data_IF_620327132661
#
_entry.id   IF_620327132661
#
_cell.length_a   1.000
_cell.length_b   1.000
_cell.length_c   1.000
_cell.angle_alpha   90.00
_cell.angle_beta   90.00
_cell.angle_gamma   90.00
#
_symmetry.space_group_name_H-M   'P 1'
#
loop_
_entity.id
_entity.type
_entity.pdbx_description
1 polymer ?
#
# COMPACT_ATOMS: atom_id res chain seq x y z
N UNK A 1 -5.53 0.65 -23.46
CA UNK A 1 -6.30 1.15 -22.00
C UNK A 1 -6.12 -0.48 -21.89
N UNK A 2 -5.73 -0.14 -20.40
CA UNK A 2 -6.41 -1.48 -19.04
C UNK A 2 -7.49 -1.49 -19.18
N UNK A 3 -7.79 -3.00 -18.94
CA UNK A 3 -9.21 -3.55 -18.97
C UNK A 3 -9.37 -4.02 -17.32
N UNK A 4 -9.95 -3.01 -16.60
CA UNK A 4 -10.18 -3.17 -15.51
C UNK A 4 -11.57 -3.85 -14.91
N UNK A 5 -12.08 -4.67 -15.49
CA UNK A 5 -13.29 -5.66 -15.68
C UNK A 5 -12.58 -6.99 -15.31
N UNK A 6 -11.44 -7.20 -15.57
CA UNK A 6 -11.15 -8.90 -15.65
C UNK A 6 -10.89 -9.86 -14.27
N UNK A 7 -11.18 -8.35 -13.68
CA UNK A 7 -10.69 -8.99 -11.84
C UNK A 7 -12.15 -8.32 -11.26
N UNK A 8 -12.33 -9.34 -9.65
CA UNK A 8 -13.22 -8.98 -9.59
C UNK A 8 -12.77 -7.53 -8.29
N UNK A 9 -11.67 -6.84 -7.99
CA UNK A 9 -11.28 -5.75 -7.35
C UNK A 9 -11.33 -4.56 -7.50
N UNK A 10 -11.71 -4.03 -8.59
CA UNK A 10 -12.79 -3.28 -9.27
C UNK A 10 -14.04 -2.81 -9.12
N UNK A 11 -14.51 -3.67 -9.29
CA UNK A 11 -16.09 -3.89 -9.50
C UNK A 11 -16.37 -4.16 -7.59
N UNK A 12 -15.73 -5.02 -6.85
CA UNK A 12 -15.60 -4.93 -5.46
C UNK A 12 -15.32 -3.18 -4.98
N UNK A 13 -14.57 -3.01 -5.09
CA UNK A 13 -14.81 -1.26 -4.79
C UNK A 13 -15.27 -0.74 -5.16
N UNK A 14 -15.84 -0.14 -6.19
CA UNK A 14 -17.29 0.10 -6.56
C UNK A 14 -18.64 -0.38 -5.84
N UNK A 15 -18.76 -1.42 -5.74
CA UNK A 15 -19.99 -1.50 -4.53
C UNK A 15 -19.87 -1.23 -3.44
N UNK A 16 -18.71 -1.50 -3.20
CA UNK A 16 -18.28 -0.87 -1.52
C UNK A 16 -18.39 0.84 -1.23
N UNK A 17 -18.25 1.20 -2.07
CA UNK A 17 -18.39 2.75 -2.44
C UNK A 17 -19.62 2.98 -2.30
N UNK A 18 -20.58 2.56 -3.14
CA UNK A 18 -22.29 2.33 -3.27
C UNK A 18 -22.72 2.36 -2.06
N UNK A 19 -22.05 1.17 -1.26
CA UNK A 19 -23.08 1.19 -0.12
C UNK A 19 -22.46 2.02 1.09
N UNK A 20 -21.52 2.63 1.28
CA UNK A 20 -20.30 3.80 2.11
C UNK A 20 -19.65 4.48 1.01
N UNK A 21 -20.53 5.88 0.49
CA UNK A 21 -19.47 6.78 -0.36
C UNK A 21 -17.82 7.16 0.78
N UNK A 22 -17.85 7.21 2.10
CA UNK A 22 -16.81 7.46 2.64
C UNK A 22 -15.90 6.78 2.69
N UNK A 23 -15.79 5.29 1.96
CA UNK A 23 -14.35 4.55 2.02
C UNK A 23 -13.25 4.90 1.25
N UNK A 24 -12.53 4.57 2.08
CA UNK A 24 -11.00 5.53 1.00
C UNK A 24 -10.11 3.94 0.18
N UNK A 25 -10.22 4.09 -0.94
CA UNK A 25 -9.81 3.03 -1.75
C UNK A 25 -8.10 3.25 -2.19
N UNK A 26 -7.58 2.00 -2.04
CA UNK A 26 -6.20 1.99 -1.61
C UNK A 26 -5.63 1.06 -3.48
N UNK A 27 -4.83 1.53 -4.01
CA UNK A 27 -4.64 0.15 -5.07
C UNK A 27 -3.24 -0.39 -4.70
N UNK A 28 -2.81 -1.68 -4.75
CA UNK A 28 -1.81 -2.23 -4.41
C UNK A 28 -1.73 -2.93 -5.24
N UNK A 29 -0.03 -2.97 -5.89
CA UNK A 29 0.85 -3.87 -6.86
C UNK A 29 1.68 -4.91 -6.52
N UNK A 30 0.68 -6.43 -6.57
CA UNK A 30 1.49 -7.34 -6.44
C UNK A 30 2.59 -8.05 -7.58
N UNK A 31 2.40 -7.42 -8.29
CA UNK A 31 3.22 -7.99 -9.62
C UNK A 31 2.93 -6.52 -11.30
N UNK A 32 3.95 -6.98 -12.04
CA UNK A 32 3.74 -6.04 -12.97
C UNK A 32 3.27 -6.66 -14.47
N UNK A 33 2.90 -5.98 -15.46
CA UNK A 33 2.88 -7.07 -16.88
C UNK A 33 3.90 -7.45 -17.47
N UNK A 34 4.35 -8.33 -17.86
CA UNK A 34 5.57 -8.57 -18.80
C UNK A 34 6.03 -6.84 -19.60
N UNK A 35 5.65 -6.29 -20.24
CA UNK A 35 6.14 -5.40 -20.93
C UNK A 35 6.63 -3.94 -20.48
N UNK A 36 5.84 -3.92 -19.18
CA UNK A 36 6.82 -3.21 -18.14
C UNK A 36 7.83 -3.79 -17.47
N UNK A 37 7.87 -4.94 -16.92
CA UNK A 37 9.20 -5.53 -16.80
C UNK A 37 10.37 -5.31 -17.76
N UNK A 38 10.22 -5.54 -19.60
CA UNK A 38 10.78 -5.94 -20.23
C UNK A 38 11.35 -4.52 -20.68
N UNK A 39 10.24 -3.19 -20.79
CA UNK A 39 11.26 -2.09 -20.51
C UNK A 39 11.95 -1.50 -19.61
N UNK A 40 12.44 -2.18 -18.34
CA UNK A 40 13.72 -2.24 -17.56
C UNK A 40 14.26 -2.80 -18.20
N UNK A 41 14.47 -3.44 -18.98
CA UNK A 41 15.60 -4.41 -19.95
C UNK A 41 16.07 -3.35 -20.41
N UNK A 42 15.60 -2.40 -21.02
CA UNK A 42 16.05 -1.86 -21.98
C UNK A 42 16.44 -0.31 -21.30
N UNK A 43 15.95 0.08 -20.56
CA UNK A 43 16.80 1.45 -19.61
C UNK A 43 15.78 1.26 -18.36
N UNK A 44 16.47 2.24 -17.01
CA UNK A 44 15.68 2.51 -15.99
C UNK A 44 14.76 3.28 -16.80
N UNK A 45 15.13 4.19 -17.29
CA UNK A 45 13.64 5.36 -17.65
C UNK A 45 12.73 4.83 -18.55
N UNK A 46 12.87 4.28 -19.32
CA UNK A 46 12.07 3.25 -20.26
C UNK A 46 11.09 2.06 -19.34
N UNK A 47 11.92 1.84 -18.33
CA UNK A 47 10.72 1.02 -17.33
C UNK A 47 9.64 1.60 -16.39
N UNK A 48 10.67 3.35 -15.76
CA UNK A 48 9.61 3.96 -15.28
C UNK A 48 8.61 4.45 -16.13
N UNK A 49 8.62 4.84 -17.24
CA UNK A 49 7.23 5.18 -18.31
C UNK A 49 6.52 4.18 -18.30
N UNK A 50 7.31 2.89 -18.40
CA UNK A 50 6.19 2.33 -18.90
C UNK A 50 5.31 1.46 -17.59
N UNK A 51 5.61 1.48 -16.55
CA UNK A 51 5.18 1.41 -15.14
C UNK A 51 4.12 2.64 -15.02
N UNK A 52 4.78 3.69 -15.17
CA UNK A 52 3.86 4.75 -14.90
C UNK A 52 2.63 4.89 -16.21
N UNK A 53 2.96 4.80 -17.10
CA UNK A 53 1.83 4.42 -17.95
C UNK A 53 0.88 3.47 -17.44
N UNK A 54 1.22 2.11 -17.29
CA UNK A 54 0.63 0.78 -16.88
C UNK A 54 -0.02 1.54 -15.34
N UNK A 55 0.22 2.23 -14.55
CA UNK A 55 -0.60 3.05 -13.84
C UNK A 55 -1.83 4.36 -13.94
N UNK A 56 -1.36 4.58 -14.37
CA UNK A 56 -2.29 5.78 -15.21
C UNK A 56 -3.17 5.29 -16.12
N UNK A 57 -3.07 3.89 -17.21
CA UNK A 57 -4.01 3.83 -17.89
C UNK A 57 -5.07 2.51 -17.21
N UNK A 58 -4.80 2.36 -15.59
CA UNK A 58 -5.36 1.68 -14.57
C UNK A 58 -6.40 2.79 -13.66
N UNK A 59 -6.08 3.37 -13.75
CA UNK A 59 -6.78 5.10 -12.75
C UNK A 59 -7.88 5.74 -14.22
N UNK A 60 -7.23 5.48 -15.16
CA UNK A 60 -8.00 5.95 -16.14
C UNK A 60 -9.36 5.14 -16.57
N UNK A 61 -8.85 4.00 -16.63
CA UNK A 61 -10.08 2.69 -16.80
C UNK A 61 -10.79 2.42 -15.49
N UNK A 62 -10.49 2.54 -14.59
CA UNK A 62 -11.46 2.41 -13.01
C UNK A 62 -12.88 3.54 -12.89
N UNK A 63 -11.97 4.81 -13.37
CA UNK A 63 -12.46 6.32 -13.06
C UNK A 63 -14.11 6.24 -14.26
N UNK A 64 -13.06 6.20 -15.42
CA UNK A 64 -14.06 5.88 -17.15
C UNK A 64 -15.25 4.34 -16.72
N UNK A 65 -14.95 3.42 -16.08
CA UNK A 65 -15.48 1.86 -16.09
C UNK A 65 -17.00 1.83 -15.04
N UNK A 66 -16.32 2.60 -13.35
CA UNK A 66 -16.78 2.56 -12.10
C UNK A 66 -16.71 3.40 -11.57
N UNK A 67 -16.38 4.70 -12.36
CA UNK A 67 -16.52 6.13 -11.24
C UNK A 67 -15.36 6.46 -10.17
N UNK A 68 -14.67 5.43 -10.30
CA UNK A 68 -13.74 5.14 -8.92
C UNK A 68 -12.64 5.88 -9.24
N UNK A 69 -12.53 6.92 -7.97
CA UNK A 69 -10.93 7.35 -7.93
C UNK A 69 -10.55 6.91 -6.45
N UNK A 70 -8.98 7.11 -6.79
CA UNK A 70 -8.20 6.36 -5.91
C UNK A 70 -7.76 7.75 -4.65
N UNK A 71 -7.69 7.27 -3.09
CA UNK A 71 -7.56 8.07 -2.12
C UNK A 71 -5.62 7.48 -2.07
N UNK A 72 -5.44 6.34 -2.09
CA UNK A 72 -3.99 6.22 -1.78
C UNK A 72 -3.88 5.04 -2.94
N UNK A 73 -2.36 5.05 -3.12
CA UNK A 73 -1.06 4.11 -4.06
C UNK A 73 -0.27 3.30 -3.19
N UNK A 74 -0.23 2.16 -3.02
CA UNK A 74 1.26 1.45 -2.85
C UNK A 74 1.86 1.73 -3.76
N UNK A 75 3.13 2.38 -3.37
CA UNK A 75 4.28 2.56 -4.39
C UNK A 75 4.87 1.67 -4.90
N UNK A 76 5.09 0.80 -3.98
CA UNK A 76 6.28 -0.22 -4.14
C UNK A 76 5.57 -1.28 -5.11
N UNK A 77 6.35 -2.42 -5.00
CA UNK A 77 5.48 -4.00 -5.32
C UNK A 77 5.81 -4.21 -3.41
N UNK A 78 4.82 -5.15 -3.25
CA UNK A 78 4.02 -5.95 -2.27
C UNK A 78 5.62 -6.75 -1.61
N UNK A 79 5.35 -6.61 -0.45
CA UNK A 79 6.41 -7.63 0.30
C UNK A 79 7.63 -7.66 -0.20
N UNK A 80 8.09 -6.40 -0.88
CA UNK A 80 9.74 -6.30 -0.85
C UNK A 80 10.09 -4.87 0.27
N UNK A 81 11.46 -5.42 0.54
CA UNK A 81 12.67 -5.53 1.82
C UNK A 81 13.51 -4.28 1.19
N UNK A 82 13.41 -3.96 0.01
CA UNK A 82 14.41 -3.09 -0.60
C UNK A 82 12.99 -1.57 -1.38
N UNK A 83 13.21 -1.00 -0.90
CA UNK A 83 12.30 0.36 -1.27
C UNK A 83 13.22 0.91 -2.19
N UNK A 84 11.81 1.26 -3.62
CA UNK A 84 12.51 1.31 -5.12
C UNK A 84 11.93 2.99 -5.09
N UNK A 85 12.72 3.80 -4.34
CA UNK A 85 12.91 5.24 -4.10
C UNK A 85 12.97 5.92 -5.68
N UNK A 86 13.50 5.28 -6.78
CA UNK A 86 13.71 5.78 -7.90
C UNK A 86 12.06 5.99 -8.37
N UNK A 87 11.64 4.93 -8.04
CA UNK A 87 10.49 4.92 -8.85
C UNK A 87 8.76 5.29 -7.77
N UNK A 88 9.14 5.87 -6.69
CA UNK A 88 8.62 6.28 -5.63
C UNK A 88 8.41 7.99 -5.80
N UNK A 89 9.57 8.37 -6.53
CA UNK A 89 10.06 9.58 -6.68
C UNK A 89 9.42 10.18 -8.19
N UNK A 90 9.40 9.66 -8.76
CA UNK A 90 9.41 8.67 -10.24
C UNK A 90 7.71 8.97 -10.34
N UNK A 91 6.97 8.25 -9.56
CA UNK A 91 5.60 8.03 -9.53
C UNK A 91 4.94 9.46 -8.95
N UNK A 92 5.64 9.83 -7.90
CA UNK A 92 4.63 11.23 -7.30
C UNK A 92 4.94 12.55 -8.12
N UNK A 93 6.27 12.53 -8.75
CA UNK A 93 6.26 13.77 -9.30
C UNK A 93 5.53 13.61 -10.98
N UNK A 94 5.18 12.53 -11.51
CA UNK A 94 3.87 11.96 -12.44
C UNK A 94 2.67 12.45 -12.01
N UNK A 95 2.84 11.93 -10.59
CA UNK A 95 1.12 12.19 -10.31
C UNK A 95 0.70 13.78 -10.13
N UNK A 96 1.80 14.76 -9.30
CA UNK A 96 1.75 15.88 -9.59
C UNK A 96 1.91 16.63 -10.64
N UNK A 97 1.55 16.06 -11.93
CA UNK A 97 2.29 16.83 -12.80
C UNK A 97 1.11 16.59 -14.10
N UNK A 98 0.52 15.52 -13.94
CA UNK A 98 -0.44 14.96 -14.91
C UNK A 98 -2.06 15.81 -15.07
N UNK A 99 -1.67 16.45 -16.40
CA UNK A 99 -2.52 17.44 -16.71
C UNK A 99 -3.88 16.18 -17.30
N UNK A 100 -4.15 15.62 -18.07
CA UNK A 100 -4.53 14.60 -18.61
C UNK A 100 -5.75 13.73 -17.77
N UNK A 101 -5.88 13.63 -16.41
CA UNK A 101 -6.66 12.90 -15.76
C UNK A 101 -8.05 12.96 -16.01
N UNK A 102 -8.94 12.42 -15.29
CA UNK A 102 -10.00 12.67 -15.48
C UNK A 102 -10.34 13.12 -13.67
N UNK A 103 -9.39 13.11 -12.70
CA UNK A 103 -9.40 14.14 -11.79
C UNK A 103 -8.12 14.27 -11.43
N UNK A 104 -7.88 14.93 -10.00
CA UNK A 104 -6.91 15.53 -9.69
C UNK A 104 -5.72 14.42 -9.01
N UNK A 105 -5.26 13.91 -9.53
CA UNK A 105 -4.08 12.72 -9.52
C UNK A 105 -2.86 13.35 -8.35
N UNK A 106 -2.86 14.63 -8.09
CA UNK A 106 -1.70 15.32 -6.86
C UNK A 106 -2.35 14.99 -5.90
N UNK A 107 -3.69 14.72 -5.60
CA UNK A 107 -4.42 14.31 -4.71
C UNK A 107 -4.35 13.14 -4.09
N UNK A 108 -4.07 12.25 -4.85
CA UNK A 108 -3.59 10.90 -4.58
C UNK A 108 -2.12 10.48 -3.63
N UNK A 109 -2.72 9.88 -2.57
CA UNK A 109 -1.45 9.30 -1.64
C UNK A 109 -0.57 8.75 -1.95
N UNK A 110 0.82 8.65 -1.52
CA UNK A 110 1.76 7.17 -1.46
C UNK A 110 1.93 7.10 -0.06
N UNK A 111 1.30 4.89 -0.13
CA UNK A 111 1.80 4.46 0.53
C UNK A 111 3.31 4.12 0.02
N UNK A 112 4.19 3.38 1.28
CA UNK A 112 5.52 2.94 0.77
C UNK A 112 6.06 2.40 2.11
N UNK A 113 6.65 0.95 2.29
CA UNK A 113 6.55 0.11 1.34
C UNK A 113 6.23 -0.88 1.34
N UNK A 114 4.88 -1.34 1.90
CA UNK A 114 4.46 -2.53 2.82
C UNK A 114 5.43 -3.87 2.82
N UNK A 115 6.34 -3.40 3.83
CA UNK A 115 7.41 -4.05 4.46
C UNK A 115 7.16 -5.38 5.14
N UNK A 116 7.57 -6.54 5.45
CA UNK A 116 7.61 -7.30 5.51
C UNK A 116 8.71 -7.79 6.49
N UNK A 117 8.88 -7.23 8.40
CA UNK A 117 9.87 -7.21 9.15
C UNK A 117 11.13 -6.56 8.95
N UNK A 118 10.82 -5.37 8.02
CA UNK A 118 12.51 -4.55 7.99
C UNK A 118 11.11 -2.88 7.41
N UNK A 119 11.92 -1.92 8.01
CA UNK A 119 11.66 -0.52 8.21
C UNK A 119 13.01 0.00 7.10
N UNK A 120 13.42 -0.50 6.08
CA UNK A 120 14.06 0.57 5.16
C UNK A 120 13.58 1.58 4.48
N UNK A 121 12.75 1.72 4.02
CA UNK A 121 11.69 2.99 3.73
C UNK A 121 11.93 3.94 4.82
N UNK A 122 11.78 3.99 6.10
CA UNK A 122 11.30 4.77 7.28
C UNK A 122 12.93 5.16 7.15
N UNK A 123 13.89 4.22 7.59
CA UNK A 123 15.57 4.65 7.33
C UNK A 123 15.66 5.36 6.64
N UNK A 124 15.42 5.35 5.47
CA UNK A 124 15.66 6.56 4.21
C UNK A 124 15.16 7.55 4.20
N UNK A 125 13.57 7.46 4.46
CA UNK A 125 13.27 8.58 4.18
C UNK A 125 13.50 9.69 5.52
N UNK A 126 13.95 8.60 6.57
CA UNK A 126 14.60 10.21 7.72
C UNK A 126 15.87 10.63 7.40
N UNK A 127 16.72 10.19 6.23
CA UNK A 127 17.69 11.16 5.90
C UNK A 127 17.57 11.29 4.51
N UNK A 128 16.52 11.26 3.62
CA UNK A 128 16.35 11.72 2.71
C UNK A 128 14.57 12.35 2.76
N UNK A 129 15.11 13.68 2.62
CA UNK A 129 14.00 14.73 2.46
C UNK A 129 13.13 14.70 1.17
N UNK A 130 13.68 14.50 0.12
CA UNK A 130 13.41 14.48 -0.94
C UNK A 130 11.78 12.81 -0.59
N UNK A 131 12.70 12.25 -0.41
CA UNK A 131 11.88 10.97 -0.15
C UNK A 131 10.66 11.26 0.68
N UNK A 132 10.99 11.35 1.83
CA UNK A 132 10.11 11.82 2.91
C UNK A 132 8.75 13.26 2.26
N UNK A 133 9.25 13.90 1.40
CA UNK A 133 7.66 14.70 0.75
C UNK A 133 7.57 13.76 -0.10
N UNK A 134 7.85 12.77 -0.34
CA UNK A 134 6.95 11.66 -1.47
C UNK A 134 6.21 11.01 -1.23
N UNK A 135 6.52 10.63 0.35
CA UNK A 135 5.67 9.33 0.80
C UNK A 135 4.61 9.73 1.71
N UNK A 136 3.39 9.46 1.82
CA UNK A 136 2.61 10.22 2.72
C UNK A 136 2.11 9.32 4.03
N UNK A 137 2.55 7.72 3.80
CA UNK A 137 2.09 6.69 4.65
C UNK A 137 3.14 5.80 4.48
N UNK A 138 3.89 5.06 6.13
CA UNK A 138 4.54 4.06 5.62
C UNK A 138 3.48 2.75 6.65
N UNK A 139 3.43 1.65 5.01
CA UNK A 139 2.71 0.75 4.71
C UNK A 139 3.89 -0.50 5.54
N UNK A 140 3.14 -1.23 6.34
CA UNK A 140 3.95 -2.13 7.47
C UNK A 140 2.91 -3.50 7.05
N UNK A 141 3.47 -4.65 6.44
CA UNK A 141 2.73 -5.91 6.98
C UNK A 141 2.80 -6.88 8.00
N UNK A 142 2.12 -7.61 8.61
CA UNK A 142 2.10 -8.58 9.29
C UNK A 142 3.10 -8.04 10.76
N UNK A 143 3.16 -7.25 11.28
CA UNK A 143 4.03 -6.26 12.30
C UNK A 143 3.17 -5.16 13.07
N UNK A 144 3.39 -5.63 14.25
CA UNK A 144 2.34 -4.37 14.86
C UNK A 144 3.83 -3.12 15.68
N UNK A 145 4.95 -3.38 15.82
CA UNK A 145 5.94 -2.83 16.39
C UNK A 145 6.78 -1.86 15.12
N UNK A 146 6.46 -0.16 15.43
CA UNK A 146 8.04 0.77 15.00
C UNK A 146 8.82 0.37 15.27
N UNK A 147 9.63 0.86 15.39
CA UNK A 147 11.23 1.13 15.52
C UNK A 147 11.17 2.65 15.59
N UNK A 148 13.10 3.15 15.75
CA UNK A 148 13.07 4.49 16.12
C UNK A 148 12.62 5.68 14.98
N UNK A 149 13.19 5.16 13.44
CA UNK A 149 12.95 5.86 12.54
C UNK A 149 11.28 5.74 11.83
N UNK A 150 10.65 5.17 12.01
CA UNK A 150 9.14 5.05 12.28
C UNK A 150 8.20 6.22 13.35
N UNK A 151 9.12 5.77 14.77
CA UNK A 151 8.21 6.81 15.43
C UNK A 151 9.12 8.40 15.29
N UNK A 152 10.05 8.55 15.02
CA UNK A 152 11.00 9.88 14.18
C UNK A 152 10.09 10.03 13.27
N UNK A 153 9.61 9.60 12.42
CA UNK A 153 8.54 9.97 11.25
C UNK A 153 7.41 10.28 11.53
N UNK A 154 6.91 9.42 12.51
CA UNK A 154 5.21 9.86 13.36
C UNK A 154 5.52 10.81 13.73
N UNK A 155 6.42 11.05 15.11
CA UNK A 155 6.35 12.12 15.88
C UNK A 155 6.76 13.90 15.44
N UNK A 156 7.83 13.67 14.65
CA UNK A 156 8.53 14.78 14.03
C UNK A 156 8.36 15.43 12.72
N UNK A 157 7.50 14.76 11.96
CA UNK A 157 7.28 14.73 10.74
C UNK A 157 5.83 14.36 10.28
N UNK A 158 5.08 13.88 11.17
CA UNK A 158 3.62 13.98 11.16
C UNK A 158 3.16 12.59 10.02
N UNK A 159 4.33 11.81 9.72
CA UNK A 159 3.51 10.24 8.99
C UNK A 159 2.75 9.58 9.45
N UNK A 160 1.76 9.42 8.76
CA UNK A 160 1.21 7.88 9.37
C UNK A 160 1.60 6.58 9.47
N UNK A 161 1.39 5.76 10.11
CA UNK A 161 1.77 4.69 9.91
C UNK A 161 0.68 3.55 9.55
N UNK A 162 0.72 2.42 9.08
CA UNK A 162 -0.56 1.74 8.77
C UNK A 162 0.13 0.48 8.64
N UNK A 163 -1.06 -0.60 9.57
CA UNK A 163 -0.99 -1.91 9.27
C UNK A 163 -1.55 -2.53 8.55
N UNK A 164 -1.14 -1.92 7.06
CA UNK A 164 -1.37 -1.97 5.89
C UNK A 164 -1.91 -3.62 5.15
N UNK A 165 -1.51 -4.65 5.94
CA UNK A 165 -1.70 -6.28 5.18
C UNK A 165 -1.38 -7.06 6.94
N UNK A 166 -2.38 -7.95 7.30
CA UNK A 166 -2.35 -8.67 8.10
C UNK A 166 -2.40 -9.86 8.27
N UNK A 167 -2.69 -10.58 8.84
CA UNK A 167 -2.32 -11.86 8.86
C UNK A 167 -4.16 -12.37 9.19
N UNK A 168 -4.83 -13.05 8.55
CA UNK A 168 -6.04 -13.26 8.19
C UNK A 168 -6.08 -14.51 9.29
N UNK A 169 -7.36 -14.65 10.18
CA UNK A 169 -7.53 -15.69 10.70
C UNK A 169 -7.47 -17.05 9.30
N UNK A 170 -6.84 -17.51 9.53
CA UNK A 170 -6.27 -18.83 8.77
C UNK A 170 -7.37 -19.59 7.76
N UNK A 171 -6.62 -19.44 6.66
CA UNK A 171 -7.01 -20.51 5.54
C UNK A 171 -5.89 -22.12 5.57
N UNK A 172 -4.99 -22.15 6.57
CA UNK A 172 -4.28 -22.80 6.61
C UNK A 172 -4.87 -23.98 7.65
N UNK A 173 -4.74 -24.79 7.83
CA UNK A 173 -5.62 -26.34 8.80
C UNK A 173 -4.76 -26.34 9.52
N UNK A 174 -3.59 -26.21 10.07
CA UNK A 174 -3.16 -26.23 10.93
C UNK A 174 -2.85 -24.96 12.03
N UNK A 175 -2.97 -23.49 11.36
CA UNK A 175 -3.51 -22.58 12.03
C UNK A 175 -4.81 -22.77 12.72
N UNK A 176 -5.97 -23.34 12.03
CA UNK A 176 -7.35 -23.21 12.35
C UNK A 176 -7.34 -24.21 13.46
N UNK A 177 -6.47 -25.19 13.64
CA UNK A 177 -6.27 -26.44 14.17
C UNK A 177 -6.36 -25.76 15.76
N UNK A 178 -4.79 -25.41 15.85
CA UNK A 178 -3.84 -24.19 16.49
C UNK A 178 -5.15 -23.30 17.40
N UNK A 179 -6.02 -22.54 16.46
CA UNK A 179 -6.72 -21.82 17.47
C UNK A 179 -8.25 -22.42 17.49
N UNK A 180 -8.85 -23.04 17.42
CA UNK A 180 -9.86 -24.53 17.52
C UNK A 180 -9.39 -25.11 18.93
N UNK A 181 -8.45 -25.75 18.95
CA UNK A 181 -7.70 -26.25 20.11
C UNK A 181 -7.38 -25.75 21.20
N UNK A 182 -7.42 -24.19 21.42
CA UNK A 182 -6.66 -23.11 22.44
C UNK A 182 -7.64 -22.07 22.53
N UNK A 183 -8.84 -21.89 21.80
CA UNK A 183 -10.17 -21.86 21.87
C UNK A 183 -9.62 -19.86 21.90
N UNK A 184 -9.96 -19.09 22.66
CA UNK A 184 -10.41 -17.83 22.96
C UNK A 184 -8.39 -17.51 23.06
N UNK A 185 -8.00 -17.79 23.91
CA UNK A 185 -6.19 -17.85 23.57
C UNK A 185 -5.12 -17.77 22.76
N UNK A 186 -5.79 -18.75 21.85
CA UNK A 186 -4.64 -19.32 20.38
C UNK A 186 -4.35 -18.81 19.88
N UNK A 187 -3.28 -19.04 19.11
CA UNK A 187 -2.67 -17.89 18.20
C UNK A 187 -3.86 -18.32 16.67
N UNK A 188 -3.50 -16.96 16.68
CA UNK A 188 -4.85 -16.09 15.84
C UNK A 188 -5.99 -16.82 16.31
N UNK A 189 -6.24 -16.74 17.48
CA UNK A 189 -7.90 -16.61 18.13
C UNK A 189 -8.20 -14.93 18.79
N UNK A 190 -9.71 -14.54 19.04
CA UNK A 190 -10.32 -13.64 18.95
C UNK A 190 -8.75 -12.72 20.05
N UNK A 191 -8.56 -13.26 20.92
CA UNK A 191 -7.48 -12.28 21.89
C UNK A 191 -5.90 -11.79 21.07
N UNK A 192 -5.85 -13.00 20.68
CA UNK A 192 -4.35 -12.60 19.88
C UNK A 192 -5.09 -11.56 18.58
N UNK A 193 -5.76 -11.47 17.91
CA UNK A 193 -6.42 -10.23 16.45
C UNK A 193 -6.46 -9.27 17.56
N UNK A 194 -7.05 -9.22 18.75
CA UNK A 194 -7.31 -7.88 19.69
C UNK A 194 -5.87 -7.19 20.45
N UNK A 195 -5.16 -8.44 20.64
CA UNK A 195 -4.11 -7.69 21.36
C UNK A 195 -3.30 -7.11 19.94
N UNK A 196 -3.10 -7.60 18.68
CA UNK A 196 -2.66 -6.97 17.86
C UNK A 196 -2.57 -5.67 17.38
N UNK A 197 -4.40 -5.55 17.08
CA UNK A 197 -4.41 -4.15 17.12
C UNK A 197 -4.66 -3.26 17.75
N UNK A 198 -4.43 -3.24 19.67
CA UNK A 198 -3.68 -2.88 20.48
C UNK A 198 -2.76 -2.10 20.45
N UNK A 199 -1.57 -3.40 20.09
CA UNK A 199 -0.35 -3.03 19.62
C UNK A 199 -0.01 -2.69 19.01
N UNK A 200 -0.39 -2.78 17.35
CA UNK A 200 -0.57 -2.00 16.73
C UNK A 200 -0.57 -0.45 16.58
N UNK A 201 -2.10 0.07 17.19
CA UNK A 201 -1.88 1.24 18.23
C UNK A 201 -1.32 2.11 19.02
N UNK A 202 -0.69 1.22 20.30
CA UNK A 202 -0.05 1.29 21.02
C UNK A 202 1.82 2.01 20.92
N UNK A 203 1.59 0.57 20.20
CA UNK A 203 3.32 0.31 20.13
C UNK A 203 3.89 0.74 18.74
N UNK A 204 3.04 0.28 17.76
CA UNK A 204 3.35 0.45 16.74
C UNK A 204 2.79 1.82 15.81
N UNK A 205 2.37 3.20 16.91
CA UNK A 205 1.43 4.32 16.16
C UNK A 205 0.66 4.34 14.89
N UNK A 206 0.26 3.13 14.71
CA UNK A 206 -0.56 2.47 13.77
C UNK A 206 -2.05 3.49 13.06
N UNK A 207 -2.23 3.56 12.71
CA UNK A 207 -3.35 4.53 12.57
C UNK A 207 -4.98 3.56 11.82
N UNK A 208 -4.25 2.64 11.41
CA UNK A 208 -4.63 1.49 10.32
C UNK A 208 -4.57 0.43 10.64
N UNK A 209 -5.76 -0.61 10.71
CA UNK A 209 -5.31 -1.92 11.14
C UNK A 209 -6.36 -3.10 9.83
#
# INVERSE_FOLDING_TARGET
PADVTRGAGFQFAADAKAINPDITIDMLRWGEPKWVTDAFVISQEHGLRARYRWYKETLDAAYAVYGLKFDYISADQNETDTPDEAWILYLRHMLDNEKNAPYDYSKIKLIASDEVGTRNIAEQMVDNSVLRNAVDVIGLHYTTFGDSYTNLLNEAYGKEIWYSEGIAPCNVPELTVQADESGLVGKNGPIDVANRIINSYYNGKMVMY
#
